data_IF_613381128534
#
_entry.id   IF_613381128534
#
_cell.length_a   1.000
_cell.length_b   1.000
_cell.length_c   1.000
_cell.angle_alpha   90.00
_cell.angle_beta   90.00
_cell.angle_gamma   90.00
#
_symmetry.space_group_name_H-M   'P 1'
#
loop_
_entity.id
_entity.type
_entity.pdbx_description
1 polymer ?
#
# COMPACT_ATOMS: atom_id res chain seq x y z
N UNK A 1 44.62 24.64 47.74
CA UNK A 1 45.57 24.62 46.70
C UNK A 1 45.00 23.36 46.41
N UNK A 2 44.39 22.29 46.95
CA UNK A 2 44.06 20.83 45.77
C UNK A 2 42.41 21.08 45.81
N UNK A 3 41.60 22.06 46.07
CA UNK A 3 40.42 22.06 45.18
C UNK A 3 40.05 22.46 44.25
N UNK A 4 41.11 23.30 43.95
CA UNK A 4 40.50 24.70 43.06
C UNK A 4 41.18 23.63 41.27
N UNK A 5 42.21 22.22 41.68
CA UNK A 5 42.20 21.52 39.87
C UNK A 5 41.26 20.83 39.88
N UNK A 6 40.52 20.38 41.21
CA UNK A 6 39.57 19.19 40.89
C UNK A 6 38.46 20.11 40.38
N UNK A 7 38.14 21.19 40.09
CA UNK A 7 36.67 21.98 39.92
C UNK A 7 37.12 22.16 38.45
N UNK A 8 38.51 22.43 37.85
CA UNK A 8 38.98 22.64 36.51
C UNK A 8 38.75 21.08 35.51
N UNK A 9 38.88 20.19 36.41
CA UNK A 9 39.13 18.32 36.00
C UNK A 9 37.92 18.31 35.83
N UNK A 10 37.05 18.15 36.78
CA UNK A 10 35.58 18.17 36.29
C UNK A 10 35.09 19.35 35.26
N UNK A 11 35.65 20.05 34.87
CA UNK A 11 34.44 20.79 33.61
C UNK A 11 34.99 20.03 32.55
N UNK A 12 36.73 19.79 32.74
CA UNK A 12 36.67 19.57 31.31
C UNK A 12 36.69 17.85 31.16
N UNK A 13 35.99 17.56 32.18
CA UNK A 13 35.48 15.88 31.97
C UNK A 13 33.87 15.86 31.24
N UNK A 14 33.45 17.70 31.96
CA UNK A 14 31.53 17.39 31.46
C UNK A 14 31.70 17.80 30.14
N UNK A 15 33.51 18.72 29.83
CA UNK A 15 33.34 19.11 28.19
C UNK A 15 32.99 17.82 27.31
N UNK A 16 34.02 16.93 27.56
CA UNK A 16 33.99 15.31 27.33
C UNK A 16 33.33 14.77 27.12
N UNK A 17 32.45 14.84 28.09
CA UNK A 17 31.35 13.63 28.53
C UNK A 17 30.54 14.55 27.20
N UNK A 18 29.91 15.45 27.21
CA UNK A 18 28.64 16.35 26.52
C UNK A 18 28.93 16.37 24.42
N UNK A 19 30.30 15.78 24.10
CA UNK A 19 30.44 15.33 22.51
C UNK A 19 30.90 14.23 22.24
N UNK A 20 30.32 13.18 23.27
CA UNK A 20 30.66 11.68 22.97
C UNK A 20 29.40 10.60 23.14
N UNK A 21 28.32 11.32 23.12
CA UNK A 21 26.90 10.33 23.30
C UNK A 21 26.22 11.51 21.74
N UNK A 22 26.95 11.16 21.03
CA UNK A 22 25.55 11.09 19.69
C UNK A 22 25.96 9.85 19.03
N UNK A 23 24.92 9.28 19.30
CA UNK A 23 24.43 7.78 19.18
C UNK A 23 25.05 7.66 17.43
N UNK A 24 26.20 6.54 17.43
CA UNK A 24 26.50 6.13 16.09
C UNK A 24 25.58 4.97 16.11
N UNK A 25 24.41 5.03 14.95
CA UNK A 25 23.31 4.02 14.37
C UNK A 25 24.68 3.45 13.73
N UNK A 26 25.16 2.06 14.11
CA UNK A 26 26.02 1.21 13.52
C UNK A 26 24.98 0.94 11.61
N UNK A 27 25.51 1.19 10.61
CA UNK A 27 24.62 0.95 9.52
C UNK A 27 25.67 0.02 8.42
N UNK A 28 26.78 -0.59 9.19
CA UNK A 28 27.64 -1.79 9.51
C UNK A 28 26.84 -3.19 8.58
N UNK A 29 25.26 -3.11 9.05
CA UNK A 29 24.59 -4.70 8.38
C UNK A 29 23.04 -4.44 7.83
N UNK A 30 22.99 -3.75 6.52
CA UNK A 30 22.59 -3.44 5.56
C UNK A 30 22.85 -4.20 4.54
N UNK A 31 22.86 -5.11 4.23
CA UNK A 31 23.55 -5.60 2.73
C UNK A 31 23.24 -4.22 2.30
N UNK A 32 24.30 -3.94 1.34
CA UNK A 32 24.21 -3.34 0.23
C UNK A 32 23.28 -3.70 -1.05
N UNK A 33 22.59 -2.41 -0.84
CA UNK A 33 21.49 -2.71 -2.39
C UNK A 33 22.18 -2.39 -3.60
N UNK A 34 21.91 -4.29 -3.97
CA UNK A 34 22.28 -4.56 -5.25
C UNK A 34 21.75 -3.60 -6.46
N UNK A 35 22.92 -2.72 -7.03
CA UNK A 35 22.32 -1.59 -7.99
C UNK A 35 21.63 -3.08 -9.02
N UNK A 36 20.01 -1.94 -9.32
CA UNK A 36 19.55 -2.66 -10.60
C UNK A 36 20.01 -1.93 -11.69
N UNK A 37 20.80 -2.83 -12.34
CA UNK A 37 21.11 -1.76 -13.89
C UNK A 37 19.93 -1.59 -14.32
N UNK A 38 19.97 -0.32 -15.08
CA UNK A 38 19.13 0.14 -15.52
C UNK A 38 19.09 -1.25 -16.98
N UNK A 39 17.33 -1.27 -17.04
CA UNK A 39 16.96 -1.96 -18.25
C UNK A 39 17.36 -1.64 -19.60
N UNK A 40 17.99 -2.39 -20.42
CA UNK A 40 18.41 -2.26 -21.77
C UNK A 40 17.98 -1.16 -22.85
N UNK A 41 18.17 -0.67 -23.09
CA UNK A 41 17.54 0.58 -24.29
C UNK A 41 16.61 -0.16 -25.59
N UNK A 42 17.06 -1.45 -25.42
CA UNK A 42 16.85 -2.44 -26.74
C UNK A 42 16.11 -3.39 -26.90
N UNK A 43 14.85 -3.57 -26.07
CA UNK A 43 13.58 -4.31 -26.76
C UNK A 43 12.62 -3.48 -26.40
N UNK A 44 12.13 -2.76 -27.48
CA UNK A 44 10.78 -2.09 -27.93
C UNK A 44 10.22 -3.13 -29.04
N UNK A 45 9.50 -3.82 -29.40
CA UNK A 45 9.06 -4.31 -29.79
C UNK A 45 8.54 -3.00 -31.47
N UNK A 46 8.96 -2.70 -32.37
CA UNK A 46 8.84 -1.52 -33.28
C UNK A 46 7.16 -2.18 -33.57
N UNK A 47 6.20 -1.45 -33.00
CA UNK A 47 4.85 -0.83 -33.55
C UNK A 47 4.82 0.48 -34.36
N UNK A 48 5.19 0.62 -35.15
CA UNK A 48 4.94 1.50 -36.03
C UNK A 48 4.86 1.36 -37.13
N UNK A 49 4.25 0.37 -37.77
CA UNK A 49 3.93 -0.15 -39.22
C UNK A 49 2.34 -0.53 -38.99
N UNK A 50 1.26 0.38 -39.92
CA UNK A 50 0.04 -0.46 -39.69
C UNK A 50 -0.72 -0.29 -38.68
N UNK A 51 -0.82 1.10 -38.14
CA UNK A 51 -2.64 1.64 -37.56
C UNK A 51 -3.11 2.81 -38.90
N UNK A 52 -3.69 1.97 -39.90
CA UNK A 52 -5.26 3.04 -40.30
C UNK A 52 -6.06 2.88 -39.36
N UNK A 53 -6.00 4.16 -38.87
CA UNK A 53 -7.27 4.47 -37.87
C UNK A 53 -8.60 4.70 -38.52
N UNK A 54 -9.51 3.27 -38.09
CA UNK A 54 -10.83 3.29 -38.90
C UNK A 54 -11.31 3.30 -37.18
N UNK A 55 -12.14 3.98 -36.82
CA UNK A 55 -12.67 4.15 -35.39
C UNK A 55 -14.32 2.95 -35.22
N UNK A 56 -14.12 2.14 -36.05
CA UNK A 56 -15.26 1.61 -36.35
C UNK A 56 -15.14 -0.19 -36.00
N UNK A 57 -13.73 -0.67 -35.60
CA UNK A 57 -13.16 -2.37 -35.35
C UNK A 57 -13.82 -2.58 -34.12
N UNK A 58 -14.56 -1.93 -32.96
CA UNK A 58 -14.88 -2.37 -31.60
C UNK A 58 -15.69 -2.76 -30.95
N UNK A 59 -16.82 -3.59 -32.56
CA UNK A 59 -17.93 -4.18 -32.57
C UNK A 59 -17.92 -5.87 -33.12
N UNK A 60 -16.28 -6.22 -33.38
CA UNK A 60 -15.96 -7.34 -34.04
C UNK A 60 -14.87 -8.33 -33.00
N UNK A 61 -15.27 -8.54 -31.87
CA UNK A 61 -14.60 -9.37 -31.05
C UNK A 61 -15.66 -10.66 -31.77
N UNK A 62 -15.12 -11.27 -32.94
CA UNK A 62 -15.82 -13.02 -33.00
C UNK A 62 -14.53 -13.62 -32.22
N UNK A 63 -14.95 -14.33 -31.21
CA UNK A 63 -13.91 -15.35 -30.72
C UNK A 63 -13.22 -16.39 -31.61
N UNK A 64 -12.21 -16.64 -31.42
CA UNK A 64 -11.38 -17.41 -32.05
C UNK A 64 -11.75 -18.87 -32.27
N UNK A 65 -12.00 -19.28 -33.50
CA UNK A 65 -12.44 -20.61 -33.34
C UNK A 65 -11.21 -21.49 -32.89
N UNK A 66 -11.54 -22.86 -31.87
CA UNK A 66 -10.61 -23.60 -31.40
C UNK A 66 -10.66 -24.73 -32.18
N UNK A 67 -9.63 -25.12 -32.97
CA UNK A 67 -9.03 -26.05 -33.16
C UNK A 67 -7.92 -26.78 -32.38
N UNK A 68 -8.65 -27.08 -31.34
CA UNK A 68 -8.31 -27.98 -30.07
C UNK A 68 -6.96 -28.67 -30.32
N UNK A 69 -5.93 -28.42 -29.41
CA UNK A 69 -4.44 -29.40 -29.16
C UNK A 69 -3.28 -29.08 -28.01
N UNK A 70 -4.04 -28.12 -27.29
CA UNK A 70 -3.20 -27.59 -26.30
C UNK A 70 -3.71 -27.63 -24.86
N UNK A 71 -3.19 -28.48 -23.86
CA UNK A 71 -3.71 -28.42 -22.60
C UNK A 71 -2.72 -27.05 -22.14
N UNK A 72 -4.10 -25.91 -21.99
CA UNK A 72 -3.98 -24.45 -21.57
C UNK A 72 -3.29 -24.49 -19.56
N UNK A 73 -1.94 -24.27 -19.83
CA UNK A 73 -0.98 -23.66 -18.39
C UNK A 73 -1.71 -22.09 -18.58
N UNK A 74 -2.62 -22.25 -17.70
CA UNK A 74 -3.59 -20.49 -17.69
C UNK A 74 -2.22 -20.30 -16.52
N UNK A 75 -1.64 -18.81 -17.77
CA UNK A 75 -0.94 -18.35 -16.81
C UNK A 75 -1.45 -17.42 -16.05
N UNK A 76 -0.76 -17.07 -14.49
CA UNK A 76 -1.29 -16.55 -13.75
C UNK A 76 -1.09 -14.62 -14.65
N UNK A 77 -2.50 -14.15 -14.68
CA UNK A 77 -2.79 -13.19 -15.15
C UNK A 77 -3.71 -12.35 -14.07
N UNK A 78 -2.79 -11.62 -13.12
CA UNK A 78 -3.11 -10.98 -11.89
C UNK A 78 -4.42 -10.44 -12.55
N UNK A 79 -5.54 -10.61 -11.51
CA UNK A 79 -6.54 -9.96 -10.81
C UNK A 79 -7.77 -9.98 -10.83
N UNK A 80 -8.46 -10.73 -11.92
CA UNK A 80 -9.29 -10.83 -12.50
C UNK A 80 -9.68 -12.41 -12.28
N UNK A 81 -8.64 -13.00 -12.12
CA UNK A 81 -9.18 -14.68 -11.40
C UNK A 81 -8.08 -15.02 -10.07
N UNK A 82 -8.68 -15.80 -9.16
CA UNK A 82 -7.82 -16.45 -8.28
C UNK A 82 -7.83 -17.57 -8.12
N UNK A 83 -6.84 -18.91 -8.39
CA UNK A 83 -6.91 -20.04 -8.31
C UNK A 83 -6.49 -20.66 -6.61
N UNK A 84 -7.51 -21.27 -5.90
CA UNK A 84 -7.59 -21.99 -4.44
C UNK A 84 -7.52 -23.61 -4.91
N UNK A 85 -5.58 -23.64 -4.89
CA UNK A 85 -4.95 -24.69 -4.97
C UNK A 85 -5.36 -25.66 -3.97
N UNK A 86 -5.58 -25.07 -2.95
CA UNK A 86 -5.92 -25.91 -1.47
C UNK A 86 -7.31 -26.72 -1.50
N UNK A 87 -8.76 -26.34 -2.44
CA UNK A 87 -9.76 -26.51 -2.30
C UNK A 87 -10.05 -27.12 -3.83
N UNK A 88 -8.76 -27.20 -4.90
CA UNK A 88 -8.96 -27.03 -6.89
C UNK A 88 -10.13 -26.40 -6.71
N UNK A 89 -10.23 -24.72 -6.99
CA UNK A 89 -10.94 -23.84 -7.15
C UNK A 89 -10.65 -22.88 -8.12
N UNK A 90 -11.07 -22.74 -8.94
CA UNK A 90 -10.85 -21.30 -10.06
C UNK A 90 -11.89 -20.38 -9.65
N UNK A 91 -12.01 -19.25 -9.31
CA UNK A 91 -12.24 -17.96 -8.89
C UNK A 91 -12.36 -17.37 -10.22
N UNK A 92 -13.48 -16.49 -11.07
CA UNK A 92 -13.11 -15.84 -12.59
C UNK A 92 -14.05 -14.61 -12.32
N UNK A 93 -14.12 -13.68 -12.31
CA UNK A 93 -14.41 -12.21 -11.93
C UNK A 93 -14.96 -11.84 -13.30
N UNK A 94 -16.33 -11.91 -13.65
CA UNK A 94 -16.92 -11.32 -14.82
C UNK A 94 -17.65 -10.22 -14.98
N UNK A 95 -16.78 -8.75 -14.89
CA UNK A 95 -17.08 -7.51 -14.03
C UNK A 95 -18.37 -6.92 -14.94
N UNK A 96 -18.61 -7.31 -16.38
CA UNK A 96 -19.83 -7.05 -17.10
C UNK A 96 -20.68 -7.23 -17.20
N UNK A 97 -20.45 -8.59 -16.41
CA UNK A 97 -21.95 -9.75 -16.13
C UNK A 97 -22.25 -9.82 -14.58
N UNK A 98 -21.50 -8.72 -13.73
CA UNK A 98 -21.62 -8.31 -12.43
C UNK A 98 -22.04 -9.89 -11.07
N UNK A 99 -20.83 -10.84 -11.82
CA UNK A 99 -21.14 -11.97 -11.11
C UNK A 99 -19.08 -12.29 -10.94
N UNK A 100 -18.99 -13.10 -10.26
CA UNK A 100 -18.31 -14.23 -9.96
C UNK A 100 -18.42 -15.75 -10.32
N UNK A 101 -17.32 -16.12 -11.65
CA UNK A 101 -18.01 -17.88 -11.97
C UNK A 101 -16.99 -18.39 -11.17
N UNK A 102 -17.36 -19.99 -10.22
CA UNK A 102 -16.28 -20.89 -9.43
C UNK A 102 -16.50 -22.23 -10.36
N UNK A 103 -15.08 -22.46 -11.00
CA UNK A 103 -14.76 -23.87 -11.20
C UNK A 103 -14.21 -24.90 -10.45
N UNK A 104 -14.97 -26.04 -10.64
CA UNK A 104 -13.89 -27.30 -10.01
C UNK A 104 -12.87 -27.76 -10.60
N UNK A 105 -11.68 -28.02 -10.70
CA UNK A 105 -10.56 -28.18 -11.17
C UNK A 105 -10.08 -29.48 -10.63
N UNK A 106 -9.94 -29.97 -11.36
CA UNK A 106 -9.04 -31.20 -11.17
C UNK A 106 -7.94 -31.13 -9.86
N UNK A 107 -7.22 -32.20 -9.19
CA UNK A 107 -6.32 -32.27 -8.18
C UNK A 107 -4.90 -31.83 -8.80
N UNK A 108 -4.60 -31.73 -10.24
CA UNK A 108 -3.74 -31.10 -10.94
C UNK A 108 -4.00 -29.89 -11.00
N UNK A 109 -4.92 -29.00 -10.40
CA UNK A 109 -5.55 -27.72 -11.00
C UNK A 109 -5.90 -27.22 -12.34
N UNK A 110 -6.36 -28.02 -13.41
CA UNK A 110 -6.78 -28.30 -14.70
C UNK A 110 -8.06 -27.79 -14.04
N UNK A 111 -8.96 -27.52 -15.40
CA UNK A 111 -10.62 -27.07 -15.14
C UNK A 111 -11.01 -28.88 -15.76
N UNK A 112 -12.16 -29.16 -15.01
CA UNK A 112 -12.45 -30.28 -14.94
C UNK A 112 -13.23 -30.31 -16.18
N UNK A 113 -13.78 -29.35 -16.67
CA UNK A 113 -14.64 -29.03 -18.09
C UNK A 113 -15.04 -27.64 -17.78
N UNK A 114 -15.52 -27.04 -18.94
CA UNK A 114 -15.43 -25.35 -19.13
C UNK A 114 -17.12 -24.60 -18.48
N UNK A 115 -18.04 -25.56 -17.76
CA UNK A 115 -19.09 -25.10 -17.08
C UNK A 115 -18.65 -24.63 -15.81
N UNK A 116 -19.42 -23.43 -15.41
CA UNK A 116 -19.01 -23.06 -13.59
C UNK A 116 -19.91 -23.76 -13.39
N UNK A 117 -19.09 -24.35 -11.77
CA UNK A 117 -20.66 -24.99 -10.45
C UNK A 117 -20.94 -24.29 -9.89
N UNK A 118 -20.20 -22.86 -9.87
CA UNK A 118 -21.30 -21.68 -8.84
C UNK A 118 -20.70 -20.48 -9.27
N UNK A 119 -21.79 -20.21 -8.81
CA UNK A 119 -22.12 -18.19 -9.29
C UNK A 119 -22.25 -17.15 -8.56
N UNK A 120 -21.41 -16.42 -7.66
CA UNK A 120 -21.52 -15.59 -6.57
C UNK A 120 -22.51 -14.48 -7.26
N UNK A 121 -22.45 -13.50 -6.60
CA UNK A 121 -23.44 -11.90 -7.14
C UNK A 121 -24.60 -12.22 -8.04
N UNK A 122 -24.79 -13.53 -8.30
CA UNK A 122 -26.20 -13.62 -8.88
C UNK A 122 -26.99 -14.78 -8.63
N UNK A 123 -28.50 -14.83 -8.15
CA UNK A 123 -28.62 -16.24 -8.25
C UNK A 123 -29.02 -17.98 -9.16
N UNK A 124 -28.59 -16.99 -10.48
CA UNK A 124 -28.09 -18.14 -11.50
C UNK A 124 -26.62 -17.51 -12.38
N UNK A 125 -26.97 -18.49 -13.89
CA UNK A 125 -25.59 -18.52 -14.44
C UNK A 125 -26.23 -17.30 -15.51
N UNK A 126 -27.65 -16.94 -15.93
CA UNK A 126 -27.77 -16.05 -17.03
C UNK A 126 -28.79 -15.01 -16.61
N UNK A 127 -28.66 -14.53 -15.41
CA UNK A 127 -28.78 -13.24 -14.67
C UNK A 127 -27.27 -12.71 -14.53
N UNK A 128 -27.36 -11.53 -15.28
CA UNK A 128 -26.11 -10.58 -14.98
C UNK A 128 -26.12 -8.73 -14.56
N UNK A 129 -27.72 -8.72 -13.53
CA UNK A 129 -28.32 -7.65 -13.09
C UNK A 129 -27.57 -7.18 -12.08
N UNK A 130 -26.99 -6.05 -11.87
CA UNK A 130 -25.36 -5.17 -11.21
C UNK A 130 -26.98 -4.95 -9.86
N UNK A 131 -26.05 -4.79 -8.69
CA UNK A 131 -27.14 -4.29 -7.59
C UNK A 131 -26.11 -4.39 -6.30
N UNK A 132 -26.91 -3.87 -5.03
CA UNK A 132 -25.89 -3.46 -3.82
C UNK A 132 -26.60 -4.28 -2.63
N UNK A 133 -27.35 -5.77 -3.00
CA UNK A 133 -27.47 -6.47 -1.43
C UNK A 133 -25.97 -7.10 -1.47
N UNK A 134 -25.76 -8.40 -0.13
CA UNK A 134 -25.29 -8.80 0.09
C UNK A 134 -24.72 -9.91 -0.87
N UNK A 135 -25.84 -10.18 -1.91
CA UNK A 135 -25.79 -11.23 -3.08
C UNK A 135 -25.64 -10.52 -4.54
N UNK A 136 -25.47 -9.31 -4.59
CA UNK A 136 -25.16 -8.56 -5.71
C UNK A 136 -24.02 -8.01 -6.33
N UNK A 137 -23.24 -7.96 -7.49
CA UNK A 137 -22.27 -7.15 -7.87
C UNK A 137 -22.48 -6.17 -8.60
N UNK A 138 -21.61 -4.53 -8.91
CA UNK A 138 -21.58 -3.90 -9.61
C UNK A 138 -20.31 -3.87 -10.23
N UNK A 139 -20.01 -4.66 -10.95
CA UNK A 139 -18.92 -4.34 -11.60
C UNK A 139 -17.42 -4.90 -10.86
N UNK A 140 -17.52 -6.21 -10.47
CA UNK A 140 -16.36 -6.84 -9.37
C UNK A 140 -15.43 -6.87 -10.33
N UNK A 141 -14.13 -6.49 -9.73
CA UNK A 141 -13.12 -6.85 -10.31
C UNK A 141 -11.96 -7.73 -10.23
N UNK A 142 -10.96 -7.16 -9.23
CA UNK A 142 -10.56 -8.00 -8.18
C UNK A 142 -10.88 -8.97 -7.16
N UNK A 143 -10.23 -10.62 -7.09
CA UNK A 143 -9.94 -11.32 -6.47
C UNK A 143 -8.89 -11.42 -5.12
N UNK A 144 -9.03 -11.34 -3.66
CA UNK A 144 -7.83 -11.96 -3.28
C UNK A 144 -8.87 -13.34 -2.01
N UNK A 145 -7.78 -13.92 -1.77
CA UNK A 145 -8.25 -15.03 -0.94
C UNK A 145 -7.62 -15.41 0.19
N UNK A 146 -8.05 -15.66 1.54
CA UNK A 146 -7.74 -16.01 2.72
C UNK A 146 -7.96 -17.95 2.35
N UNK A 147 -6.78 -18.17 2.20
CA UNK A 147 -6.72 -19.90 2.16
C UNK A 147 -6.98 -20.36 3.62
N UNK A 148 -6.40 -19.54 4.83
CA UNK A 148 -6.33 -20.16 6.45
C UNK A 148 -7.99 -20.26 6.86
N UNK A 149 -8.85 -19.26 6.79
CA UNK A 149 -10.20 -18.99 7.04
C UNK A 149 -11.06 -19.41 6.13
N UNK A 150 -10.76 -19.24 4.78
CA UNK A 150 -11.47 -19.54 3.47
C UNK A 150 -12.34 -18.36 3.10
N UNK A 151 -11.53 -17.07 3.42
CA UNK A 151 -12.32 -16.11 3.00
C UNK A 151 -12.06 -15.02 1.90
N UNK A 152 -13.12 -15.26 1.00
CA UNK A 152 -12.66 -14.50 -0.72
C UNK A 152 -13.12 -12.97 -0.53
N UNK A 153 -12.07 -12.41 -0.93
CA UNK A 153 -12.23 -10.63 -0.74
C UNK A 153 -12.45 -10.71 -2.27
N UNK A 154 -13.59 -10.08 -2.59
CA UNK A 154 -14.01 -9.04 -4.29
C UNK A 154 -13.80 -7.73 -4.05
N UNK A 155 -13.74 -6.63 -4.98
CA UNK A 155 -13.27 -5.39 -5.14
C UNK A 155 -14.74 -5.29 -6.17
N UNK A 156 -16.03 -4.82 -5.24
CA UNK A 156 -16.91 -4.57 -5.88
C UNK A 156 -16.89 -2.95 -6.34
N UNK A 157 -16.45 -2.64 -7.54
CA UNK A 157 -15.87 -1.29 -8.00
C UNK A 157 -17.27 -0.08 -8.05
N UNK A 158 -18.11 -0.52 -8.82
CA UNK A 158 -18.97 0.24 -9.11
C UNK A 158 -19.92 0.63 -7.34
N UNK A 159 -19.72 -0.34 -6.67
CA UNK A 159 -20.48 -0.01 -5.59
C UNK A 159 -19.43 1.01 -4.66
N UNK A 160 -18.05 1.02 -4.77
CA UNK A 160 -17.08 1.50 -3.87
C UNK A 160 -16.76 0.56 -2.30
N UNK A 161 -17.03 -0.72 -2.66
CA UNK A 161 -16.80 -1.72 -1.48
C UNK A 161 -15.81 -2.99 -1.80
N UNK A 162 -14.98 -3.69 -0.96
CA UNK A 162 -15.23 -4.65 -1.25
C UNK A 162 -16.19 -5.85 0.06
N UNK A 163 -16.66 -6.91 -1.02
CA UNK A 163 -17.34 -7.95 -0.35
C UNK A 163 -16.43 -8.90 -0.03
N UNK A 164 -16.71 -9.30 1.60
CA UNK A 164 -16.21 -10.71 1.77
C UNK A 164 -17.45 -12.02 1.88
N UNK A 165 -16.58 -13.16 1.38
CA UNK A 165 -17.42 -14.23 1.16
C UNK A 165 -16.53 -15.32 2.01
N UNK A 166 -17.57 -16.33 3.19
CA UNK A 166 -17.10 -17.26 3.83
C UNK A 166 -17.37 -18.51 2.40
N UNK A 167 -16.11 -18.98 1.74
CA UNK A 167 -16.34 -20.11 0.75
C UNK A 167 -15.53 -21.18 1.07
N UNK A 168 -16.21 -21.52 2.64
CA UNK A 168 -15.46 -22.85 3.16
C UNK A 168 -16.99 -23.70 2.30
N UNK A 169 -17.77 -23.72 2.19
CA UNK A 169 -18.97 -23.81 0.98
C UNK A 169 -19.30 -22.98 0.10
N UNK A 170 -19.91 -22.99 -1.06
CA UNK A 170 -20.44 -22.37 -2.25
C UNK A 170 -21.69 -22.69 -2.45
N UNK A 171 -22.82 -22.03 -2.42
CA UNK A 171 -24.25 -21.93 -3.29
C UNK A 171 -24.46 -20.75 -4.63
N UNK A 172 -24.95 -21.16 -5.14
CA UNK A 172 -25.73 -20.12 -6.25
C UNK A 172 -25.94 -18.67 -5.61
N UNK A 173 -25.30 -17.74 -5.77
CA UNK A 173 -26.24 -16.15 -5.09
C UNK A 173 -25.96 -16.01 -3.81
N UNK A 174 -24.60 -16.78 -2.89
CA UNK A 174 -24.37 -16.84 -1.53
C UNK A 174 -23.76 -15.54 -1.59
N UNK A 175 -24.50 -15.41 -0.01
CA UNK A 175 -24.42 -13.76 0.75
C UNK A 175 -23.21 -13.47 1.01
N UNK A 176 -22.16 -12.02 1.05
CA UNK A 176 -21.16 -11.83 1.44
C UNK A 176 -22.05 -12.10 3.33
N UNK A 177 -20.81 -12.54 3.94
CA UNK A 177 -20.75 -12.03 5.35
C UNK A 177 -20.15 -11.58 6.16
N UNK A 178 -19.46 -10.43 5.41
CA UNK A 178 -18.94 -8.72 5.53
C UNK A 178 -18.60 -7.85 4.51
N UNK A 179 -18.52 -7.08 4.48
CA UNK A 179 -18.05 -5.71 3.87
C UNK A 179 -17.22 -4.68 4.24
N UNK A 180 -16.17 -4.13 3.33
CA UNK A 180 -15.52 -2.91 3.77
C UNK A 180 -15.44 -1.89 3.07
N UNK A 181 -15.10 -0.49 3.40
CA UNK A 181 -15.56 0.66 2.39
C UNK A 181 -16.71 0.98 2.16
N UNK A 182 -17.63 0.49 3.04
CA UNK A 182 -19.17 0.86 3.33
C UNK A 182 -19.56 0.67 4.67
N UNK A 183 -20.81 1.12 5.11
CA UNK A 183 -21.04 0.73 6.68
C UNK A 183 -21.88 0.19 6.62
N UNK A 184 -22.81 -0.75 5.41
CA UNK A 184 -23.69 -1.77 5.37
C UNK A 184 -23.31 -2.00 3.72
N UNK A 185 -23.92 -3.42 3.50
CA UNK A 185 -24.40 -3.59 2.08
C UNK A 185 -24.77 -3.04 1.03
N UNK A 186 -25.48 -2.19 1.56
CA UNK A 186 -26.89 -1.59 0.74
C UNK A 186 -26.24 0.52 0.25
N UNK A 187 -25.12 0.90 0.44
CA UNK A 187 -24.44 1.96 0.72
C UNK A 187 -23.51 1.65 -0.57
N UNK A 188 -23.16 2.78 -1.15
CA UNK A 188 -22.84 2.97 -2.56
C UNK A 188 -21.66 4.29 -2.71
N UNK A 189 -22.00 5.45 -1.74
CA UNK A 189 -21.72 6.64 -2.08
C UNK A 189 -20.18 6.51 -2.04
N UNK A 190 -19.17 6.95 -2.76
CA UNK A 190 -18.03 7.24 -2.36
C UNK A 190 -17.56 8.14 -1.58
N UNK A 191 -16.59 7.71 -0.47
CA UNK A 191 -16.18 8.64 0.23
C UNK A 191 -14.38 8.30 0.84
N UNK A 192 -13.83 9.59 1.46
CA UNK A 192 -13.01 9.25 1.51
C UNK A 192 -12.25 9.61 3.41
N UNK A 193 -12.84 8.58 4.07
CA UNK A 193 -12.73 8.16 5.28
C UNK A 193 -12.48 7.45 5.37
N UNK A 194 -11.64 6.99 6.61
CA UNK A 194 -10.53 5.57 6.57
C UNK A 194 -11.84 4.04 6.66
N UNK A 195 -12.89 4.58 6.53
CA UNK A 195 -14.22 3.28 6.60
C UNK A 195 -14.99 3.43 5.41
N UNK A 196 -14.61 4.63 4.31
CA UNK A 196 -14.76 5.03 3.31
C UNK A 196 -13.80 4.34 1.72
N UNK A 197 -14.10 3.82 0.75
CA UNK A 197 -13.87 3.75 -0.58
C UNK A 197 -13.89 4.31 -1.68
N UNK A 198 -13.29 4.09 -3.00
CA UNK A 198 -13.82 5.20 -4.17
C UNK A 198 -13.07 4.34 -4.84
N UNK A 199 -14.06 3.56 -6.15
CA UNK A 199 -13.59 3.17 -6.97
C UNK A 199 -12.17 1.81 -6.58
N UNK A 200 -12.60 0.73 -5.76
CA UNK A 200 -11.34 -0.14 -5.66
C UNK A 200 -11.08 -0.73 -5.95
N UNK A 201 -9.96 -1.14 -6.67
CA UNK A 201 -9.16 -1.71 -7.77
C UNK A 201 -8.25 -3.25 -7.98
N UNK A 202 -7.93 -3.07 -6.63
CA UNK A 202 -6.88 -4.04 -6.48
C UNK A 202 -6.26 -4.46 -5.14
N UNK A 203 -6.66 -5.54 -4.86
CA UNK A 203 -6.42 -6.12 -3.84
C UNK A 203 -5.42 -7.32 -3.38
N UNK A 204 -4.55 -7.20 -2.35
CA UNK A 204 -3.48 -8.45 -1.75
C UNK A 204 -3.73 -8.76 -0.47
N UNK A 205 -4.14 -9.72 -0.02
CA UNK A 205 -3.77 -10.37 1.08
C UNK A 205 -2.85 -11.01 1.62
N UNK A 206 -2.19 -10.25 2.70
CA UNK A 206 -1.18 -10.67 3.26
C UNK A 206 -1.57 -11.95 4.85
N UNK A 207 -1.09 -13.41 4.51
CA UNK A 207 -1.20 -14.18 5.33
C UNK A 207 -0.39 -14.05 6.36
N UNK A 208 0.59 -13.59 5.91
CA UNK A 208 1.63 -13.47 7.66
C UNK A 208 1.29 -11.98 8.77
N UNK A 209 0.38 -11.78 8.39
CA UNK A 209 0.41 -10.57 8.91
C UNK A 209 -1.43 -10.03 9.09
N UNK A 210 -1.79 -10.91 8.04
CA UNK A 210 -3.78 -11.02 8.38
C UNK A 210 -3.81 -9.49 8.02
N UNK A 211 -3.61 -9.29 6.91
CA UNK A 211 -3.57 -7.74 6.33
C UNK A 211 -4.43 -7.45 4.69
N UNK A 212 -5.21 -7.00 4.81
CA UNK A 212 -5.70 -6.62 3.19
C UNK A 212 -5.50 -5.42 2.93
N UNK A 213 -4.86 -5.44 1.62
CA UNK A 213 -4.12 -4.03 0.99
C UNK A 213 -4.87 -4.18 -0.27
N UNK A 214 -5.89 -2.94 0.00
CA UNK A 214 -6.58 -2.56 -1.07
C UNK A 214 -6.48 -0.55 -1.84
N UNK A 215 -5.88 -1.03 -3.08
CA UNK A 215 -5.92 0.21 -4.04
C UNK A 215 -7.37 1.25 -4.05
N UNK A 216 -7.39 1.85 -3.18
CA UNK A 216 -8.58 2.86 -3.27
C UNK A 216 -7.85 3.95 -4.36
N UNK A 217 -8.54 3.39 -5.33
CA UNK A 217 -7.72 4.06 -6.78
C UNK A 217 -8.80 6.19 -6.65
N UNK A 218 -9.63 5.80 -6.35
CA UNK A 218 -10.37 7.37 -6.75
C UNK A 218 -10.12 8.31 -5.55
N UNK A 219 -9.23 7.91 -4.41
CA UNK A 219 -8.56 8.64 -3.66
C UNK A 219 -6.97 8.76 -3.73
N UNK A 220 -6.03 8.13 -4.75
CA UNK A 220 -4.72 7.78 -4.62
C UNK A 220 -4.43 6.88 -3.52
N UNK A 221 -5.19 6.12 -3.11
CA UNK A 221 -3.96 6.25 -1.60
C UNK A 221 -4.53 4.31 -1.80
N UNK A 222 -3.40 3.31 -1.08
CA UNK A 222 -3.37 2.06 0.22
C UNK A 222 -4.43 2.53 0.83
N UNK A 223 -5.64 1.38 1.50
CA UNK A 223 -6.18 1.62 2.04
C UNK A 223 -5.10 0.01 2.65
N UNK A 224 -5.10 -0.17 4.17
CA UNK A 224 -4.52 -1.66 4.86
C UNK A 224 -5.73 -2.07 5.92
N UNK A 225 -6.41 -3.32 5.71
CA UNK A 225 -7.39 -3.70 6.59
C UNK A 225 -6.97 -4.42 7.48
N UNK A 226 -6.87 -4.46 8.44
CA UNK A 226 -6.72 -6.58 9.44
C UNK A 226 -7.64 -6.83 9.15
N UNK A 227 -7.54 -8.13 8.97
CA UNK A 227 -8.83 -9.03 8.45
C UNK A 227 -8.76 -10.06 9.27
N UNK A 228 -7.82 -10.34 10.54
CA UNK A 228 -8.01 -11.30 11.27
C UNK A 228 -9.37 -11.56 12.25
N UNK A 229 -10.31 -10.35 12.22
CA UNK A 229 -11.44 -10.39 12.18
C UNK A 229 -12.02 -9.02 11.75
N UNK A 230 -13.25 -9.27 10.73
CA UNK A 230 -13.75 -8.53 10.03
C UNK A 230 -15.21 -8.12 10.60
N UNK A 231 -14.95 -6.45 10.64
CA UNK A 231 -16.96 -5.85 11.13
C UNK A 231 -16.94 -5.21 9.87
N UNK A 232 -18.59 -4.84 9.47
CA UNK A 232 -19.16 -3.80 8.43
C UNK A 232 -18.32 -2.53 8.65
N UNK A 233 -17.84 -2.05 7.45
CA UNK A 233 -17.67 -0.50 8.19
C UNK A 233 -16.97 -0.39 8.62
N UNK A 234 -16.06 -1.09 9.02
CA UNK A 234 -14.76 -1.00 9.81
C UNK A 234 -13.99 0.10 9.12
N UNK A 235 -12.74 0.28 9.44
CA UNK A 235 -12.00 1.69 9.49
C UNK A 235 -10.62 0.66 9.10
N UNK A 236 -10.07 1.09 8.33
CA UNK A 236 -8.74 0.68 8.21
C UNK A 236 -7.61 0.89 9.00
N UNK A 237 -6.92 -0.24 9.07
CA UNK A 237 -5.93 -0.11 10.15
C UNK A 237 -4.88 0.99 9.64
N UNK A 238 -4.49 1.27 8.56
CA UNK A 238 -3.88 2.07 8.36
C UNK A 238 -4.41 2.81 7.01
N UNK A 239 -3.48 4.11 6.50
CA UNK A 239 -3.44 4.15 5.06
C UNK A 239 -2.32 5.07 4.59
N UNK A 240 -1.74 4.57 3.36
CA UNK A 240 -0.81 5.07 2.70
C UNK A 240 -1.36 5.84 1.29
N UNK A 241 0.11 6.89 1.56
CA UNK A 241 -0.02 7.49 0.05
C UNK A 241 -0.86 8.93 0.45
N UNK A 242 -2.11 8.60 1.84
CA UNK A 242 -3.48 9.85 1.70
C UNK A 242 -2.42 11.14 2.22
N UNK A 243 -1.70 12.16 0.94
CA UNK A 243 -1.80 13.17 1.20
C UNK A 243 -2.24 14.35 0.95
N UNK A 244 -3.47 14.76 1.04
CA UNK A 244 -3.61 16.06 0.20
C UNK A 244 -2.77 17.76 0.36
N UNK A 245 -1.25 17.21 1.45
CA UNK A 245 -1.05 18.48 1.29
C UNK A 245 0.58 17.38 2.15
N UNK A 246 1.34 17.24 0.48
CA UNK A 246 2.60 17.12 0.50
C UNK A 246 2.67 18.97 0.20
N UNK A 247 2.54 19.89 0.85
CA UNK A 247 3.58 20.91 0.47
C UNK A 247 4.87 20.67 0.87
N UNK A 248 4.97 20.61 -0.57
CA UNK A 248 6.15 21.20 -1.18
C UNK A 248 6.49 22.19 0.09
N UNK A 249 6.98 21.89 1.17
CA UNK A 249 8.49 22.84 1.94
C UNK A 249 9.34 21.49 0.93
N UNK A 250 9.18 21.81 -0.34
CA UNK A 250 10.97 22.03 -1.26
C UNK A 250 11.85 22.55 0.32
N UNK A 251 12.81 21.95 1.08
CA UNK A 251 13.62 22.94 1.14
C UNK A 251 14.77 22.33 -0.15
N UNK A 252 14.22 23.97 -0.65
CA UNK A 252 15.00 24.30 -1.91
C UNK A 252 16.23 24.60 -0.70
N UNK A 253 17.54 24.29 -0.46
CA UNK A 253 18.07 24.69 -0.07
C UNK A 253 18.98 26.11 -1.29
N UNK A 254 18.33 27.12 -1.04
CA UNK A 254 18.86 28.09 -1.52
C UNK A 254 20.01 28.17 -0.59
N UNK A 255 21.07 27.84 -0.92
CA UNK A 255 21.87 28.59 -0.88
C UNK A 255 22.72 30.24 -1.65
N UNK A 256 21.23 30.97 -1.24
CA UNK A 256 21.87 32.70 -1.30
C UNK A 256 20.67 33.46 -0.64
N UNK A 257 21.19 33.60 0.65
CA UNK A 257 21.27 34.60 1.41
C UNK A 257 19.89 34.84 2.30
N UNK A 258 19.59 34.36 3.73
CA UNK A 258 19.29 35.26 4.53
C UNK A 258 19.85 34.21 5.68
N UNK A 259 20.49 34.46 6.90
CA UNK A 259 21.13 34.21 7.71
C UNK A 259 19.80 33.70 9.04
N UNK A 260 19.73 32.47 9.24
CA UNK A 260 18.71 32.21 10.48
C UNK A 260 19.28 32.25 12.18
N UNK A 261 18.69 32.97 13.08
CA UNK A 261 19.59 33.57 13.94
C UNK A 261 19.91 31.99 14.66
N UNK A 262 21.38 31.49 13.90
CA UNK A 262 22.23 30.55 14.90
C UNK A 262 22.91 31.70 15.24
N UNK A 263 23.40 32.10 16.48
CA UNK A 263 24.29 32.49 17.14
C UNK A 263 25.78 32.20 15.95
N UNK A 264 26.14 33.34 15.02
CA UNK A 264 27.06 33.73 14.38
C UNK A 264 28.44 33.17 14.92
N UNK A 265 29.46 32.20 14.63
CA UNK A 265 30.92 32.01 14.84
C UNK A 265 31.35 33.30 15.75
N UNK A 266 31.32 34.17 14.91
CA UNK A 266 31.81 35.45 15.17
C UNK A 266 31.42 36.03 16.53
N UNK A 267 30.16 36.02 16.97
CA UNK A 267 29.66 36.46 17.94
C UNK A 267 29.67 35.55 18.78
N UNK A 268 29.91 34.01 19.06
CA UNK A 268 30.59 33.57 19.85
C UNK A 268 32.06 33.43 19.92
N UNK A 269 32.72 33.89 19.22
CA UNK A 269 34.24 34.34 19.30
C UNK A 269 34.12 35.47 20.02
N UNK A 270 32.98 36.66 20.15
CA UNK A 270 33.15 38.07 20.94
C UNK A 270 32.98 37.67 22.36
N UNK A 271 31.85 36.78 22.37
CA UNK A 271 31.39 36.11 23.96
C UNK A 271 32.42 35.84 24.53
N UNK A 272 33.38 34.95 24.00
CA UNK A 272 34.28 33.73 24.56
C UNK A 272 35.47 35.09 25.44
N UNK A 273 35.89 36.10 24.30
CA UNK A 273 36.48 36.93 24.78
C UNK A 273 36.17 37.83 25.62
N UNK A 274 34.71 38.52 25.80
CA UNK A 274 34.17 39.47 26.90
C UNK A 274 34.27 38.46 28.39
N UNK A 275 33.83 37.03 27.84
CA UNK A 275 33.89 36.49 29.48
C UNK A 275 35.23 36.34 29.86
N UNK A 276 36.73 35.93 29.10
CA UNK A 276 37.73 35.64 29.46
C UNK A 276 38.34 36.92 29.77
N UNK A 277 38.32 38.27 29.32
CA UNK A 277 38.42 39.33 30.30
C UNK A 277 38.13 39.94 31.06
N UNK A 278 36.32 39.63 31.49
CA UNK A 278 36.04 39.80 32.93
C UNK A 278 36.38 39.22 33.80
N UNK A 279 36.94 37.52 33.65
CA UNK A 279 37.25 36.74 34.58
C UNK A 279 39.45 37.21 34.98
N UNK A 280 39.73 37.61 33.78
CA UNK A 280 41.24 37.92 34.12
C UNK A 280 41.07 39.81 34.97
N UNK A 281 40.05 40.37 34.65
CA UNK A 281 39.79 41.53 35.24
C UNK A 281 39.38 41.49 36.92
N UNK A 282 38.57 40.36 37.35
CA UNK A 282 38.41 40.17 38.20
C UNK A 282 39.50 39.21 39.20
N UNK A 283 40.56 38.50 38.48
CA UNK A 283 41.75 38.12 38.91
C UNK A 283 42.31 39.01 39.38
N UNK A 284 42.70 39.86 38.74
CA UNK A 284 43.78 40.96 38.79
C UNK A 284 43.23 42.29 40.28
N UNK A 285 41.81 42.23 40.43
CA UNK A 285 41.42 42.78 41.50
C UNK A 285 41.22 41.72 42.97
N UNK A 286 41.76 40.35 42.45
CA UNK A 286 41.30 39.93 43.61
C UNK A 286 43.19 40.04 44.12
N UNK A 287 44.02 40.40 42.93
CA UNK A 287 45.74 39.99 43.68
C UNK A 287 45.69 41.18 43.80
N UNK A 288 45.52 42.12 44.00
CA UNK A 288 45.92 43.42 44.98
C UNK A 288 44.75 44.28 45.08
N UNK A 289 44.97 43.70 46.68
CA UNK A 289 43.99 44.74 47.79
C UNK A 289 44.15 45.64 48.43
N UNK A 290 43.83 47.00 47.21
CA UNK A 290 44.12 48.38 47.78
C UNK A 290 43.57 49.24 46.37
#
# INVERSE_FOLDING_TARGET
MKNFNALIFLAIVVLFFCSSNIFAIDTSSFPESTSIQPFPSDILPDVSSNIDRNENDINNFIPPEDNGTNPEIIPPDEGISYTDTSNHRLFVSEPENNRILVFNLKSDDTLMDDIPDNVLGQLDFVTFTPGTTDSKFNMPQIIAYDPEDNLLFVSDVGNNRIMVFDVSSITNGESAINVLGQPTFTETDPGSAESELNAPAGLVYDSDSQQLFVSDVGNNRIMVFDVSSITNGESAANVILQNQNLSLEKTVSKESGDEGKGLNLFWIIILVLLVSAVLIFLAVKIIRPG
#
